data_IF_181899215444
#
_entry.id   IF_181899215444
#
_cell.length_a   1.000
_cell.length_b   1.000
_cell.length_c   1.000
_cell.angle_alpha   90.00
_cell.angle_beta   90.00
_cell.angle_gamma   90.00
#
_symmetry.space_group_name_H-M   'P 1'
#
loop_
_entity.id
_entity.type
_entity.pdbx_description
1 polymer ?
#
# COMPACT_ATOMS: atom_id res chain seq x y z
N UNK A 1 7.93 -13.96 0.70
CA UNK A 1 7.30 -12.60 0.64
C UNK A 1 7.25 -12.20 -1.31
N UNK A 2 6.22 -12.73 -1.61
CA UNK A 2 6.46 -12.34 -3.53
C UNK A 2 7.08 -10.61 -3.67
N UNK A 3 8.36 -10.91 -4.18
CA UNK A 3 8.78 -9.73 -4.66
C UNK A 3 8.36 -9.29 -5.82
N UNK A 4 8.44 -7.15 -5.71
CA UNK A 4 7.73 -7.19 -6.97
C UNK A 4 8.37 -7.47 -8.46
N UNK A 5 10.09 -8.12 -8.41
CA UNK A 5 10.43 -8.53 -9.47
C UNK A 5 10.01 -9.77 -9.83
N UNK A 6 9.94 -10.34 -8.96
CA UNK A 6 9.56 -11.89 -9.31
C UNK A 6 7.83 -11.90 -9.87
N UNK A 7 6.84 -10.81 -9.62
CA UNK A 7 5.61 -10.29 -10.00
C UNK A 7 5.67 -10.14 -11.19
N UNK A 8 6.56 -8.79 -11.68
CA UNK A 8 6.62 -8.23 -13.07
C UNK A 8 7.33 -9.24 -13.57
N UNK A 9 8.47 -9.74 -13.85
CA UNK A 9 8.86 -11.34 -14.37
C UNK A 9 8.11 -12.21 -14.83
N UNK A 10 7.15 -12.87 -13.73
CA UNK A 10 6.03 -13.81 -14.07
C UNK A 10 4.68 -13.51 -15.23
N UNK A 11 5.07 -12.15 -14.63
CA UNK A 11 3.78 -12.11 -15.36
C UNK A 11 4.17 -11.54 -17.04
N UNK A 12 5.40 -10.90 -16.75
CA UNK A 12 5.87 -11.17 -18.30
C UNK A 12 5.91 -12.18 -19.04
N UNK A 13 6.52 -13.24 -18.39
CA UNK A 13 6.25 -14.78 -18.95
C UNK A 13 5.05 -15.35 -18.99
N UNK A 14 3.72 -15.08 -18.32
CA UNK A 14 2.56 -15.77 -18.50
C UNK A 14 1.75 -14.86 -19.86
N UNK A 15 2.44 -13.65 -20.05
CA UNK A 15 1.87 -12.87 -21.54
C UNK A 15 2.95 -14.23 -22.87
N UNK A 16 3.78 -14.25 -22.51
CA UNK A 16 4.62 -14.91 -23.35
C UNK A 16 5.54 -13.49 -24.21
N UNK A 17 5.96 -12.57 -23.84
CA UNK A 17 6.32 -11.23 -23.78
C UNK A 17 8.45 -11.33 -23.89
N UNK A 18 8.74 -10.94 -24.95
CA UNK A 18 10.05 -10.95 -24.11
C UNK A 18 10.30 -9.49 -24.07
N UNK A 19 11.64 -9.54 -23.22
CA UNK A 19 11.73 -7.95 -23.15
C UNK A 19 12.17 -6.87 -23.45
N UNK A 20 12.38 -7.28 -24.90
CA UNK A 20 12.57 -6.24 -25.87
C UNK A 20 10.89 -6.16 -26.69
N UNK A 21 9.73 -7.07 -26.35
CA UNK A 21 8.19 -6.49 -27.06
C UNK A 21 8.02 -5.12 -26.25
N UNK A 22 8.41 -5.74 -24.58
CA UNK A 22 7.70 -4.86 -23.67
C UNK A 22 8.51 -3.63 -23.57
N UNK A 23 9.60 -3.61 -24.08
CA UNK A 23 10.02 -1.92 -24.46
C UNK A 23 9.62 -1.03 -25.43
N UNK A 24 9.84 -1.97 -26.46
CA UNK A 24 8.58 -1.57 -27.96
C UNK A 24 7.24 -1.10 -27.20
N UNK A 25 6.94 -1.56 -26.11
CA UNK A 25 5.37 -1.33 -26.29
C UNK A 25 5.38 -0.26 -24.96
N UNK A 26 6.51 0.13 -23.95
CA UNK A 26 5.72 0.61 -23.11
C UNK A 26 6.64 1.68 -22.98
N UNK A 27 8.15 2.04 -23.97
CA UNK A 27 9.21 2.71 -24.47
C UNK A 27 9.61 3.23 -23.04
N UNK A 28 10.19 2.05 -22.86
CA UNK A 28 11.20 1.51 -21.43
C UNK A 28 12.22 0.85 -22.01
N UNK A 29 13.43 1.44 -21.51
CA UNK A 29 14.63 0.71 -22.14
C UNK A 29 14.44 -0.52 -21.44
N UNK A 30 15.32 -1.36 -22.56
CA UNK A 30 15.32 -3.06 -22.32
C UNK A 30 16.20 -3.07 -20.73
N UNK A 31 17.59 -2.75 -20.78
CA UNK A 31 18.28 -2.69 -19.88
C UNK A 31 17.20 -2.37 -18.54
N UNK A 32 16.70 -1.29 -18.31
CA UNK A 32 16.14 -0.88 -17.43
C UNK A 32 14.72 -2.35 -16.78
N UNK A 33 13.99 -2.96 -17.84
CA UNK A 33 13.33 -3.67 -17.74
C UNK A 33 13.77 -4.84 -17.20
N UNK A 34 15.36 -4.94 -17.36
CA UNK A 34 16.16 -6.27 -16.96
C UNK A 34 16.25 -6.23 -15.36
N UNK A 35 16.75 -5.11 -15.24
CA UNK A 35 16.99 -4.12 -14.03
C UNK A 35 15.74 -4.51 -12.68
N UNK A 36 14.76 -4.46 -13.53
CA UNK A 36 13.40 -4.53 -12.80
C UNK A 36 12.94 -6.17 -11.99
N UNK A 37 13.40 -6.46 -13.22
CA UNK A 37 12.74 -7.91 -12.73
C UNK A 37 13.81 -9.09 -12.49
N UNK A 38 15.07 -8.13 -11.92
CA UNK A 38 16.11 -8.90 -11.88
C UNK A 38 16.30 -7.80 -10.13
N UNK A 39 15.49 -7.07 -9.90
CA UNK A 39 15.57 -6.55 -8.19
C UNK A 39 17.00 -5.34 -8.18
N UNK A 40 17.18 -4.64 -9.50
CA UNK A 40 18.66 -4.53 -9.03
C UNK A 40 18.15 -2.52 -9.32
N UNK A 41 17.18 -2.31 -9.78
CA UNK A 41 16.05 -0.92 -9.77
C UNK A 41 15.19 -1.12 -9.53
N UNK A 42 14.59 0.01 -8.63
CA UNK A 42 13.19 -0.33 -8.51
C UNK A 42 12.26 0.71 -9.90
N UNK A 43 11.13 -0.03 -10.42
CA UNK A 43 10.75 0.90 -10.98
C UNK A 43 9.70 2.30 -10.71
N UNK A 44 9.39 3.24 -11.60
CA UNK A 44 8.50 4.26 -10.56
C UNK A 44 7.23 3.56 -10.56
N UNK A 45 6.21 4.64 -9.99
CA UNK A 45 5.11 4.01 -9.61
C UNK A 45 4.20 3.97 -11.26
N UNK A 46 4.36 4.70 -11.82
CA UNK A 46 3.69 4.66 -13.13
C UNK A 46 4.04 3.67 -13.99
N UNK A 47 5.17 3.18 -14.21
CA UNK A 47 5.97 2.33 -14.77
C UNK A 47 5.39 0.48 -14.45
N UNK A 48 5.17 0.60 -12.80
CA UNK A 48 4.42 0.07 -12.69
C UNK A 48 3.10 -0.52 -12.84
N UNK A 49 2.47 0.84 -12.77
CA UNK A 49 1.22 0.46 -12.97
C UNK A 49 0.96 0.06 -14.66
N UNK A 50 1.67 0.52 -15.66
CA UNK A 50 1.88 0.26 -17.02
C UNK A 50 2.17 -1.38 -17.59
N UNK A 51 3.16 -1.45 -16.38
CA UNK A 51 4.08 -3.07 -16.72
C UNK A 51 2.65 -4.05 -15.87
N UNK A 52 2.06 -3.55 -15.22
CA UNK A 52 1.36 -4.42 -14.58
C UNK A 52 -0.19 -4.59 -15.52
N UNK A 53 -0.57 -3.31 -16.33
CA UNK A 53 -1.85 -3.30 -16.99
C UNK A 53 -1.04 -4.14 -18.26
N UNK A 54 -0.28 -4.07 -19.05
CA UNK A 54 0.61 -4.95 -20.16
C UNK A 54 0.77 -6.45 -19.83
N UNK A 55 0.81 -6.91 -18.39
CA UNK A 55 1.11 -8.33 -18.02
C UNK A 55 -0.01 -8.81 -17.57
N UNK A 56 -1.73 -7.73 -17.57
CA UNK A 56 -2.63 -8.45 -16.94
C UNK A 56 -2.52 -8.86 -15.70
N UNK A 57 -1.79 -8.28 -14.45
CA UNK A 57 -1.33 -8.24 -13.12
C UNK A 57 -2.41 -7.09 -12.53
N UNK A 58 -3.47 -7.55 -11.71
CA UNK A 58 -3.99 -6.51 -10.85
C UNK A 58 -3.54 -5.22 -10.28
N UNK A 59 -3.29 -4.14 -10.79
CA UNK A 59 -2.56 -2.84 -10.28
C UNK A 59 -2.54 -2.49 -8.47
N UNK A 60 -3.74 -3.00 -7.35
CA UNK A 60 -3.44 -2.77 -6.64
C UNK A 60 -2.43 -3.79 -6.04
N UNK A 61 -2.08 -4.97 -6.35
CA UNK A 61 -0.96 -5.82 -5.97
C UNK A 61 0.16 -5.63 -6.19
N UNK A 62 0.43 -4.87 -7.16
CA UNK A 62 1.67 -4.58 -7.93
C UNK A 62 2.22 -2.95 -7.38
N UNK A 63 1.10 -2.05 -7.18
CA UNK A 63 1.71 -0.80 -6.28
C UNK A 63 1.49 -1.47 -5.01
N UNK A 64 0.83 -2.28 -4.29
CA UNK A 64 1.13 -2.88 -2.54
C UNK A 64 2.34 -3.47 -2.78
N UNK A 65 3.47 -4.05 -3.61
CA UNK A 65 3.96 -4.60 -3.41
C UNK A 65 4.90 -3.64 -3.56
N UNK A 66 5.14 -2.48 -4.42
CA UNK A 66 6.12 -1.56 -4.86
C UNK A 66 6.02 -0.70 -3.87
N UNK A 67 4.78 -0.11 -3.04
CA UNK A 67 5.06 0.54 -2.06
C UNK A 67 5.54 0.13 -0.34
N UNK A 68 5.34 -1.38 -0.24
CA UNK A 68 6.05 -2.21 0.55
C UNK A 68 7.43 -2.13 0.43
N UNK A 69 7.69 -2.46 -0.63
CA UNK A 69 9.63 -2.59 -0.82
C UNK A 69 9.96 -1.26 -0.13
N UNK A 70 9.12 0.01 -1.29
CA UNK A 70 9.30 1.34 -0.65
C UNK A 70 9.67 1.84 0.41
N UNK A 71 9.05 1.32 1.03
CA UNK A 71 8.83 1.44 2.59
C UNK A 71 9.85 1.10 3.25
N UNK A 72 9.97 -0.76 3.23
CA UNK A 72 10.94 -1.00 3.94
C UNK A 72 12.77 -0.68 3.35
N UNK A 73 12.80 -0.13 2.15
CA UNK A 73 14.13 0.73 1.95
C UNK A 73 14.72 1.53 2.32
N UNK A 74 13.40 2.55 3.43
CA UNK A 74 13.64 3.58 4.23
C UNK A 74 13.89 3.55 5.67
N UNK A 75 13.34 2.56 5.88
CA UNK A 75 13.41 2.01 7.54
C UNK A 75 14.14 0.71 7.69
N UNK A 76 14.23 -0.06 7.07
CA UNK A 76 15.08 -1.37 7.13
C UNK A 76 16.79 -1.13 7.84
N UNK A 77 17.02 -1.73 9.14
CA UNK A 77 17.84 -1.51 9.55
C UNK A 77 17.85 -0.28 10.49
N UNK A 78 16.67 0.55 10.72
CA UNK A 78 16.91 1.84 11.67
C UNK A 78 16.26 1.28 12.79
N UNK A 79 16.83 1.59 13.94
CA UNK A 79 16.13 1.27 15.87
C UNK A 79 14.94 1.38 15.54
N UNK A 80 14.55 2.80 15.09
CA UNK A 80 13.20 3.22 15.56
C UNK A 80 12.20 2.91 13.76
N UNK A 81 12.81 1.75 12.86
CA UNK A 81 11.83 1.87 12.05
C UNK A 81 10.36 1.48 11.96
N UNK A 82 10.36 0.31 12.74
CA UNK A 82 9.24 -0.34 13.15
C UNK A 82 8.35 0.60 14.07
N UNK A 83 8.89 1.21 14.79
CA UNK A 83 8.02 2.33 15.72
C UNK A 83 7.56 3.43 14.72
N UNK A 84 8.25 4.06 13.97
CA UNK A 84 8.15 4.67 12.80
C UNK A 84 6.66 4.44 11.81
N UNK A 85 7.04 3.28 11.62
CA UNK A 85 5.96 2.90 10.56
C UNK A 85 4.59 2.41 11.39
N UNK A 86 4.23 2.33 12.62
CA UNK A 86 3.21 2.01 13.16
C UNK A 86 2.69 3.62 13.42
N UNK A 87 3.71 4.43 13.97
CA UNK A 87 3.75 5.59 13.99
C UNK A 87 2.82 6.37 12.64
N UNK A 88 2.86 6.14 11.64
CA UNK A 88 2.50 6.24 10.64
C UNK A 88 1.35 6.10 10.00
N UNK A 89 0.97 4.58 10.27
CA UNK A 89 -0.24 3.91 10.10
C UNK A 89 -1.45 4.60 11.34
N UNK A 90 -0.92 4.62 12.28
CA UNK A 90 -1.90 5.23 13.45
C UNK A 90 -2.54 7.00 12.88
N UNK A 91 -1.30 7.49 11.98
CA UNK A 91 -1.90 9.01 11.83
C UNK A 91 -2.54 8.70 10.42
N UNK A 92 -2.49 7.98 9.88
CA UNK A 92 -3.46 7.31 8.26
C UNK A 92 -4.82 6.98 9.10
N UNK A 93 -5.24 6.51 9.72
CA UNK A 93 -6.10 5.51 10.38
C UNK A 93 -6.98 6.66 11.43
N UNK A 94 -5.77 7.76 12.07
CA UNK A 94 -6.82 8.63 13.04
C UNK A 94 -7.07 9.98 12.45
N UNK A 95 -7.25 9.78 10.85
CA UNK A 95 -7.45 10.84 10.12
C UNK A 95 -8.82 10.69 9.54
N UNK A 96 -9.42 9.47 9.60
CA UNK A 96 -10.52 9.44 9.09
C UNK A 96 -12.39 9.22 10.10
N UNK A 97 -11.97 9.38 11.16
CA UNK A 97 -13.22 10.37 11.98
C UNK A 97 -13.38 11.63 12.09
N UNK A 98 -13.94 12.47 11.27
CA UNK A 98 -14.37 13.74 11.18
C UNK A 98 -14.35 14.12 12.42
N UNK A 99 -13.51 14.99 13.21
CA UNK A 99 -13.75 15.51 14.82
C UNK A 99 -14.96 15.36 15.09
N UNK A 100 -16.00 16.62 14.42
CA UNK A 100 -17.01 16.30 14.64
C UNK A 100 -18.22 15.43 15.01
N UNK A 101 -17.81 14.06 14.48
CA UNK A 101 -18.13 12.83 14.66
C UNK A 101 -17.93 12.26 16.02
N UNK A 102 -16.23 12.29 16.23
CA UNK A 102 -15.99 12.01 17.72
C UNK A 102 -16.86 12.55 18.46
N UNK A 103 -16.95 13.87 18.60
CA UNK A 103 -17.64 14.71 19.28
C UNK A 103 -18.77 14.81 19.62
N UNK A 104 -19.86 14.42 18.56
CA UNK A 104 -21.23 14.09 18.91
C UNK A 104 -21.26 12.34 19.00
N UNK A 105 -20.14 11.45 18.83
CA UNK A 105 -20.66 10.09 19.60
C UNK A 105 -20.90 9.66 21.06
N UNK A 106 -19.07 11.07 21.19
CA UNK A 106 -18.75 11.09 23.01
C UNK A 106 -20.37 12.45 23.32
N UNK A 107 -20.47 13.04 22.85
CA UNK A 107 -22.36 13.75 23.90
C UNK A 107 -23.03 12.64 24.10
N UNK A 108 -23.08 11.76 22.38
CA UNK A 108 -24.21 10.63 23.29
C UNK A 108 -24.22 9.80 23.97
N UNK A 109 -22.94 9.15 23.86
CA UNK A 109 -22.42 8.37 24.85
C UNK A 109 -22.64 8.46 26.35
N UNK A 110 -22.47 9.97 26.68
CA UNK A 110 -22.78 10.54 28.07
C UNK A 110 -24.31 10.96 28.11
N UNK A 111 -25.27 11.01 27.15
CA UNK A 111 -26.37 11.06 27.42
C UNK A 111 -26.83 9.73 27.75
N UNK A 112 -26.35 8.38 26.81
CA UNK A 112 -26.94 7.04 27.45
C UNK A 112 -26.24 7.13 28.80
N UNK A 113 -25.55 6.92 29.53
CA UNK A 113 -24.77 6.89 30.69
C UNK A 113 -25.74 7.32 31.53
N UNK A 114 -26.26 8.92 31.39
CA UNK A 114 -26.98 9.41 32.05
C UNK A 114 -28.57 9.03 32.13
N UNK A 115 -28.95 8.19 30.92
CA UNK A 115 -30.38 7.56 30.92
C UNK A 115 -30.23 6.78 31.95
N UNK A 116 -28.92 5.79 31.50
CA UNK A 116 -29.04 4.62 32.38
C UNK A 116 -28.86 4.82 34.08
N UNK A 117 -28.01 5.57 34.06
CA UNK A 117 -28.10 6.24 35.86
C UNK A 117 -29.25 6.29 36.77
N UNK A 118 -30.37 6.77 35.29
CA UNK A 118 -31.76 7.29 35.52
C UNK A 118 -32.72 5.99 35.81
N UNK A 119 -32.64 5.36 35.02
CA UNK A 119 -33.32 4.15 34.89
C UNK A 119 -32.89 2.93 36.09
N UNK A 120 -31.24 2.92 36.80
CA UNK A 120 -30.78 2.20 37.53
C UNK A 120 -31.56 2.85 38.64
N UNK A 121 -31.96 3.92 38.91
CA UNK A 121 -32.33 4.63 40.22
C UNK A 121 -33.98 3.92 40.79
N UNK A 122 -34.93 3.39 39.51
CA UNK A 122 -35.98 3.03 39.51
C UNK A 122 -36.38 1.36 40.14
N UNK A 123 -35.62 1.25 41.65
CA UNK A 123 -36.52 0.08 42.77
C UNK A 123 -35.82 1.20 44.24
#
# INVERSE_FOLDING_TARGET
MQQLCELLKTGRISKNLTVKQVSDKLKIDKALISKFENGQRRPTKNQVISLSQLFGIHENASVLAWLTEKILSEIDGEDLGLKALKSAEAKLTSSEIPQQVDDQFNKLLREMESLKTMLGKKN
#
